data_IF_960809964653
#
_entry.id   IF_960809964653
#
_cell.length_a   1.000
_cell.length_b   1.000
_cell.length_c   1.000
_cell.angle_alpha   90.00
_cell.angle_beta   90.00
_cell.angle_gamma   90.00
#
_symmetry.space_group_name_H-M   'P 1'
#
loop_
_entity.id
_entity.type
_entity.pdbx_description
1 polymer ?
#
# COMPACT_ATOMS: atom_id res chain seq x y z
N UNK A 1 21.68 33.35 6.77
CA UNK A 1 20.75 32.11 7.34
C UNK A 1 20.64 30.98 6.37
N UNK A 2 21.07 29.81 6.63
CA UNK A 2 20.43 29.07 5.63
C UNK A 2 19.15 28.38 6.44
N UNK A 3 18.27 28.43 6.08
CA UNK A 3 16.96 27.83 6.70
C UNK A 3 16.99 26.71 6.13
N UNK A 4 16.97 25.60 7.27
CA UNK A 4 16.74 24.12 6.92
C UNK A 4 15.42 23.58 6.81
N UNK A 5 15.17 23.61 5.43
CA UNK A 5 13.63 23.13 5.79
C UNK A 5 13.31 22.07 6.29
N UNK A 6 12.28 22.33 6.97
CA UNK A 6 11.63 20.59 8.13
C UNK A 6 11.03 20.08 7.27
N UNK A 7 11.82 18.71 7.27
CA UNK A 7 11.83 17.53 6.29
C UNK A 7 10.06 17.00 7.25
N UNK A 8 9.38 17.61 6.96
CA UNK A 8 8.02 16.41 7.23
C UNK A 8 7.98 15.87 6.59
N UNK A 9 8.23 14.19 7.32
CA UNK A 9 7.79 13.24 6.27
C UNK A 9 6.37 13.08 6.38
N UNK A 10 5.23 13.95 5.56
CA UNK A 10 3.93 12.97 5.18
C UNK A 10 4.31 12.05 4.96
N UNK A 11 3.72 10.94 6.33
CA UNK A 11 3.24 9.54 5.99
C UNK A 11 2.32 9.32 5.11
N UNK A 12 2.19 8.23 4.27
CA UNK A 12 1.15 8.09 3.24
C UNK A 12 -0.41 8.32 4.09
N UNK A 13 -1.25 9.00 3.46
CA UNK A 13 -2.80 9.28 3.82
C UNK A 13 -3.26 8.44 3.73
N UNK A 14 -3.78 7.49 4.48
CA UNK A 14 -4.63 6.15 4.37
C UNK A 14 -5.45 6.31 4.48
N UNK A 15 -6.05 7.39 4.32
CA UNK A 15 -7.31 8.04 4.50
C UNK A 15 -8.34 7.22 3.67
N UNK A 16 -9.85 6.66 3.92
CA UNK A 16 -10.52 6.07 2.93
C UNK A 16 -11.34 6.85 1.77
N UNK A 17 -11.02 8.59 1.76
CA UNK A 17 -11.40 9.24 0.73
C UNK A 17 -10.24 9.66 -0.42
N UNK A 18 -8.74 8.77 0.08
CA UNK A 18 -8.15 9.03 -0.42
C UNK A 18 -7.57 7.86 -1.36
N UNK A 19 -8.14 6.70 -0.66
CA UNK A 19 -8.04 5.37 -2.06
C UNK A 19 -9.38 5.72 -3.50
N UNK A 20 -7.97 5.84 -4.37
CA UNK A 20 -8.41 5.46 -5.83
C UNK A 20 -9.26 4.51 -5.95
N UNK A 21 -10.31 4.18 -6.53
CA UNK A 21 -10.67 3.27 -7.18
C UNK A 21 -10.74 2.93 -9.03
N UNK A 22 -9.79 1.75 -9.49
CA UNK A 22 -9.18 1.58 -10.87
C UNK A 22 -9.54 0.11 -11.24
N UNK A 23 -9.56 -0.12 -12.70
CA UNK A 23 -9.53 -1.65 -12.68
C UNK A 23 -9.08 -2.53 -11.91
N UNK A 24 -7.74 -2.44 -11.65
CA UNK A 24 -6.84 -3.68 -10.94
C UNK A 24 -7.21 -3.58 -9.21
N UNK A 25 -8.20 -3.16 -8.67
CA UNK A 25 -9.03 -2.58 -7.26
C UNK A 25 -10.38 -3.08 -7.25
N UNK A 26 -11.28 -3.01 -8.39
CA UNK A 26 -12.39 -2.48 -8.40
C UNK A 26 -13.05 -3.96 -7.70
N UNK A 27 -12.89 -5.23 -8.44
CA UNK A 27 -12.99 -6.68 -7.92
C UNK A 27 -12.87 -6.33 -6.18
N UNK A 28 -11.56 -6.26 -5.61
CA UNK A 28 -11.65 -6.08 -4.03
C UNK A 28 -12.17 -5.13 -3.33
N UNK A 29 -12.66 -4.21 -3.92
CA UNK A 29 -13.39 -3.12 -3.16
C UNK A 29 -14.60 -3.88 -3.28
N UNK A 30 -15.65 -4.42 -4.34
CA UNK A 30 -16.64 -5.24 -4.30
C UNK A 30 -16.68 -6.74 -3.17
N UNK A 31 -15.55 -6.97 -3.02
CA UNK A 31 -15.45 -7.78 -1.87
C UNK A 31 -15.62 -7.64 -0.19
N UNK A 32 -14.81 -6.30 -0.32
CA UNK A 32 -14.86 -5.64 0.82
C UNK A 32 -16.61 -4.81 1.37
N UNK A 33 -16.89 -4.62 0.28
CA UNK A 33 -18.42 -3.52 -0.14
C UNK A 33 -19.44 -5.37 0.75
N UNK A 34 -19.42 -6.36 -0.03
CA UNK A 34 -20.28 -7.23 0.26
C UNK A 34 -20.17 -7.62 2.15
N UNK A 35 -18.78 -7.32 2.97
CA UNK A 35 -18.61 -7.85 4.17
C UNK A 35 -19.82 -7.08 5.29
N UNK A 36 -20.35 -8.28 5.99
CA UNK A 36 -19.75 -9.32 6.66
C UNK A 36 -19.93 -10.35 6.22
N UNK A 37 -20.71 -10.87 4.95
CA UNK A 37 -21.12 -11.68 4.04
C UNK A 37 -20.05 -12.25 2.98
N UNK A 38 -18.72 -12.67 3.73
CA UNK A 38 -17.99 -13.67 2.67
C UNK A 38 -18.08 -14.80 3.41
N UNK A 39 -18.13 -15.69 2.19
CA UNK A 39 -18.07 -17.01 2.19
C UNK A 39 -17.49 -17.56 3.58
N UNK A 40 -18.70 -18.55 3.99
CA UNK A 40 -18.46 -20.06 5.26
C UNK A 40 -17.86 -20.96 5.09
N UNK A 41 -16.96 -21.79 5.75
CA UNK A 41 -17.15 -21.72 7.04
C UNK A 41 -16.64 -20.19 7.79
N UNK A 42 -15.35 -19.98 7.42
CA UNK A 42 -14.82 -18.85 8.20
C UNK A 42 -15.05 -17.73 7.95
N UNK A 43 -15.66 -16.53 7.08
CA UNK A 43 -15.74 -15.77 6.54
C UNK A 43 -14.50 -14.83 6.54
N UNK A 44 -13.47 -15.67 6.03
CA UNK A 44 -12.34 -15.11 5.60
C UNK A 44 -12.44 -14.78 4.58
N UNK A 45 -11.45 -13.75 3.92
CA UNK A 45 -11.05 -12.72 2.52
C UNK A 45 -9.37 -12.50 2.74
N UNK A 46 -8.61 -13.18 1.36
CA UNK A 46 -7.62 -12.86 0.99
C UNK A 46 -7.48 -12.12 -0.20
N UNK A 47 -7.08 -10.74 0.14
CA UNK A 47 -6.49 -10.14 -1.08
C UNK A 47 -5.04 -10.24 -1.27
N UNK A 48 -5.28 -10.59 -2.17
CA UNK A 48 -3.15 -10.92 -2.62
C UNK A 48 -2.52 -9.96 -3.75
N UNK A 49 -1.35 -9.73 -4.03
CA UNK A 49 -1.01 -9.13 -5.13
C UNK A 49 0.34 -8.52 -4.32
N UNK A 50 1.07 -8.27 -5.73
CA UNK A 50 2.47 -7.61 -5.36
C UNK A 50 3.03 -6.43 -4.50
N UNK A 51 3.97 -6.12 -4.04
CA UNK A 51 4.08 -5.06 -3.16
C UNK A 51 4.16 -3.90 -3.93
N UNK A 52 3.52 -2.62 -3.23
CA UNK A 52 3.08 -1.23 -3.61
C UNK A 52 1.59 -1.39 -4.72
N UNK A 53 1.06 -2.79 -4.94
CA UNK A 53 -0.44 -2.42 -5.66
C UNK A 53 -1.60 -1.99 -4.60
N UNK A 54 -0.68 -1.61 -3.58
CA UNK A 54 -2.42 -0.76 -2.44
C UNK A 54 -3.62 -1.33 -1.68
N UNK A 55 -2.70 -2.79 -0.87
CA UNK A 55 -3.00 -3.78 0.00
C UNK A 55 -3.47 -2.85 0.82
N UNK A 56 -2.30 -2.39 1.65
CA UNK A 56 -2.48 -1.75 3.42
C UNK A 56 -2.96 -0.36 3.58
N UNK A 57 -3.54 0.01 1.97
CA UNK A 57 -4.57 1.17 1.93
C UNK A 57 -5.77 0.39 2.20
N UNK A 58 -5.98 -0.45 1.38
CA UNK A 58 -7.32 -0.99 1.48
C UNK A 58 -7.82 -1.80 2.83
N UNK A 59 -6.49 -2.22 3.58
CA UNK A 59 -6.85 -2.29 4.76
C UNK A 59 -7.36 -1.59 6.03
N UNK A 60 -6.85 -0.23 5.93
CA UNK A 60 -7.34 0.77 6.38
C UNK A 60 -8.66 1.52 5.87
N UNK A 61 -9.05 1.22 4.98
CA UNK A 61 -10.50 1.34 4.20
C UNK A 61 -11.24 0.37 5.18
N UNK A 62 -10.88 -1.03 5.30
CA UNK A 62 -11.68 -1.97 5.64
C UNK A 62 -12.04 -1.65 6.93
N UNK A 63 -10.94 -1.42 8.16
CA UNK A 63 -10.90 -1.16 9.07
C UNK A 63 -11.81 -0.09 9.77
N UNK A 64 -11.52 0.72 9.23
CA UNK A 64 -12.69 2.21 9.92
C UNK A 64 -14.09 1.62 9.48
N UNK A 65 -14.35 0.76 8.74
CA UNK A 65 -15.65 0.61 8.25
C UNK A 65 -16.32 -0.90 8.75
N UNK A 66 -15.22 -1.59 8.82
CA UNK A 66 -15.63 -2.97 10.36
C UNK A 66 -15.09 -2.60 11.74
N UNK A 67 -14.26 -1.90 12.21
CA UNK A 67 -13.73 -1.60 13.51
C UNK A 67 -12.91 -2.76 13.53
N UNK A 68 -12.59 -3.74 12.60
CA UNK A 68 -11.32 -4.78 12.84
C UNK A 68 -9.78 -4.28 13.57
N UNK A 69 -9.48 -5.42 14.27
CA UNK A 69 -8.53 -5.10 15.21
C UNK A 69 -6.98 -6.13 14.24
N UNK A 70 -6.39 -4.73 14.07
CA UNK A 70 -4.95 -5.68 13.47
C UNK A 70 -4.41 -6.55 14.20
N UNK A 71 -4.25 -8.10 13.66
CA UNK A 71 -3.12 -8.89 14.37
C UNK A 71 -2.18 -9.06 13.41
N UNK A 72 -1.11 -8.57 14.47
CA UNK A 72 0.43 -8.50 13.99
C UNK A 72 1.02 -9.79 14.40
N UNK A 73 0.91 -10.77 14.66
CA UNK A 73 1.46 -11.77 15.25
C UNK A 73 0.29 -12.85 15.72
N UNK A 74 0.59 -13.74 15.98
CA UNK A 74 -0.20 -15.13 16.60
C UNK A 74 0.84 -16.29 16.37
N UNK A 75 1.58 -16.87 17.28
CA UNK A 75 2.54 -17.81 17.39
C UNK A 75 2.18 -19.19 18.32
N UNK A 76 1.32 -18.33 19.31
CA UNK A 76 0.96 -19.66 20.11
C UNK A 76 -1.11 -19.37 20.81
N UNK A 77 -0.92 -20.52 20.57
CA UNK A 77 -2.87 -20.92 20.86
C UNK A 77 -3.29 -20.62 22.02
N UNK A 78 -2.80 -20.24 22.84
CA UNK A 78 -2.98 -19.30 24.18
C UNK A 78 -3.23 -18.28 24.44
N UNK A 79 -2.76 -17.37 22.92
CA UNK A 79 -3.31 -16.12 22.15
C UNK A 79 -4.66 -15.72 22.19
N UNK A 80 -4.97 -17.01 21.38
CA UNK A 80 -6.54 -17.05 20.83
C UNK A 80 -7.56 -16.64 21.76
N UNK A 81 -7.42 -17.35 23.08
CA UNK A 81 -8.48 -17.15 24.11
C UNK A 81 -8.44 -15.65 24.69
N UNK A 82 -7.23 -14.86 24.28
CA UNK A 82 -7.82 -13.66 24.57
C UNK A 82 -7.53 -12.57 23.32
N UNK A 83 -8.46 -13.25 22.70
CA UNK A 83 -8.77 -12.24 21.40
C UNK A 83 -10.29 -12.13 21.79
N UNK A 84 -10.56 -10.69 22.03
CA UNK A 84 -12.13 -10.08 22.22
C UNK A 84 -12.72 -9.62 21.05
N UNK A 85 -12.25 -9.42 20.13
CA UNK A 85 -12.65 -8.66 19.10
C UNK A 85 -12.78 -10.03 17.81
N UNK A 86 -14.02 -9.07 16.85
CA UNK A 86 -14.92 -10.28 16.23
C UNK A 86 -14.07 -10.53 14.63
N UNK A 87 -13.32 -9.15 14.48
CA UNK A 87 -12.93 -8.85 13.12
C UNK A 87 -11.65 -8.24 13.13
N UNK A 88 -10.87 -8.68 12.02
CA UNK A 88 -9.38 -9.15 12.40
C UNK A 88 -8.55 -8.60 10.73
N UNK A 89 -7.69 -8.24 11.15
CA UNK A 89 -6.89 -7.56 9.73
C UNK A 89 -5.94 -8.26 10.33
N UNK A 90 -5.10 -9.23 9.24
CA UNK A 90 -3.57 -10.05 9.07
C UNK A 90 -3.36 -9.14 7.72
N UNK A 91 -2.53 -7.94 8.56
CA UNK A 91 -1.20 -7.16 7.16
C UNK A 91 -0.13 -7.62 6.59
N UNK A 92 0.28 -7.80 5.46
CA UNK A 92 1.60 -8.79 5.19
C UNK A 92 2.14 -10.10 6.01
N UNK A 93 0.70 -10.70 5.49
CA UNK A 93 0.09 -12.33 6.24
C UNK A 93 1.08 -13.14 5.27
N UNK A 94 2.22 -13.85 6.52
CA UNK A 94 3.02 -15.06 6.10
C UNK A 94 3.08 -15.95 7.43
N UNK A 95 3.13 -17.24 6.71
CA UNK A 95 3.20 -17.96 8.09
C UNK A 95 4.64 -18.27 7.90
N UNK A 96 4.91 -18.61 8.95
CA UNK A 96 6.39 -18.87 9.91
C UNK A 96 6.67 -17.94 10.56
N UNK A 97 7.55 -16.63 10.37
CA UNK A 97 8.20 -15.60 11.99
C UNK A 97 6.81 -14.92 12.85
N UNK A 98 5.55 -14.51 12.00
CA UNK A 98 4.85 -13.94 12.79
C UNK A 98 3.53 -14.87 12.71
N UNK A 99 3.22 -16.00 12.03
CA UNK A 99 1.75 -17.04 12.29
C UNK A 99 2.67 -18.22 12.42
N UNK A 100 2.31 -19.05 13.60
CA UNK A 100 2.79 -20.32 13.44
C UNK A 100 1.48 -21.01 12.98
N UNK A 101 1.35 -22.08 12.46
CA UNK A 101 0.32 -22.83 11.59
C UNK A 101 -0.78 -23.43 12.58
N UNK A 102 -0.14 -24.07 13.41
CA UNK A 102 -1.21 -24.74 14.54
C UNK A 102 -2.31 -23.49 15.09
N UNK A 103 -1.13 -22.31 15.27
CA UNK A 103 -2.23 -21.23 16.26
C UNK A 103 -2.88 -20.61 15.07
N UNK A 104 -2.76 -20.13 13.52
CA UNK A 104 -3.75 -20.10 12.49
C UNK A 104 -4.87 -21.24 12.70
N UNK A 105 -4.37 -22.67 12.62
CA UNK A 105 -5.39 -23.32 12.33
C UNK A 105 -6.39 -23.18 13.82
N UNK A 106 -6.34 -22.65 15.23
CA UNK A 106 -7.20 -22.33 15.90
C UNK A 106 -7.69 -21.35 16.07
N UNK A 107 -7.16 -20.13 15.01
CA UNK A 107 -7.61 -18.84 14.71
C UNK A 107 -9.13 -19.18 13.98
N UNK A 108 -8.96 -20.04 12.83
CA UNK A 108 -9.75 -20.24 12.10
C UNK A 108 -11.21 -21.33 12.48
N UNK A 109 -10.96 -21.90 13.93
CA UNK A 109 -11.95 -22.36 14.44
C UNK A 109 -12.55 -20.80 15.25
N UNK A 110 -11.88 -20.58 16.22
CA UNK A 110 -12.26 -19.04 16.65
C UNK A 110 -13.13 -18.57 15.70
N UNK A 111 -12.85 -18.17 14.98
CA UNK A 111 -13.86 -17.12 13.76
C UNK A 111 -15.24 -18.04 13.71
N UNK A 112 -15.04 -19.16 13.16
CA UNK A 112 -16.17 -20.27 13.12
C UNK A 112 -17.01 -20.06 14.20
N UNK A 113 -16.42 -20.61 15.10
CA UNK A 113 -17.27 -20.75 16.29
C UNK A 113 -18.00 -18.93 16.79
N UNK A 114 -17.42 -18.02 16.91
CA UNK A 114 -17.76 -16.39 17.05
C UNK A 114 -18.36 -16.04 16.23
N UNK A 115 -18.54 -16.33 14.97
CA UNK A 115 -19.32 -15.83 13.66
C UNK A 115 -18.23 -14.47 13.06
N UNK A 116 -17.06 -14.44 13.26
CA UNK A 116 -16.11 -13.42 13.28
C UNK A 116 -15.77 -13.50 12.07
N UNK A 117 -14.83 -12.11 11.16
CA UNK A 117 -14.57 -12.39 9.96
C UNK A 117 -12.67 -11.98 9.91
N UNK A 118 -12.10 -12.78 9.03
CA UNK A 118 -10.85 -12.31 8.63
C UNK A 118 -10.40 -11.74 7.48
N UNK A 119 -9.71 -10.15 7.52
CA UNK A 119 -9.19 -9.82 5.80
C UNK A 119 -7.72 -10.08 5.92
N UNK A 120 -7.51 -11.55 4.95
CA UNK A 120 -5.82 -11.37 5.41
C UNK A 120 -5.30 -11.06 3.99
N UNK A 121 -4.27 -9.95 4.15
CA UNK A 121 -3.32 -9.16 3.15
C UNK A 121 -1.97 -9.98 2.64
N UNK A 122 -1.63 -10.31 1.71
CA UNK A 122 -0.71 -11.22 1.00
C UNK A 122 0.01 -11.19 -0.17
N UNK A 123 1.21 -11.43 -0.60
CA UNK A 123 2.06 -11.20 -1.35
C UNK A 123 1.85 -12.33 -2.80
N UNK A 124 0.92 -13.68 -2.34
CA UNK A 124 0.66 -14.46 -3.17
C UNK A 124 -0.58 -15.43 -2.51
N UNK A 125 -1.58 -15.85 -3.21
CA UNK A 125 -2.36 -16.65 -2.60
C UNK A 125 -2.56 -17.31 -1.70
N UNK A 126 -3.19 -17.40 -0.39
CA UNK A 126 -2.79 -18.59 0.26
C UNK A 126 -2.99 -19.84 0.14
N UNK A 127 -4.34 -19.80 -0.58
CA UNK A 127 -4.51 -21.27 -1.46
C UNK A 127 -2.92 -22.03 -1.93
N UNK A 128 -2.36 -21.15 -2.35
CA UNK A 128 -0.98 -21.79 -2.80
C UNK A 128 0.05 -21.71 -2.08
N UNK A 129 0.40 -21.24 -0.58
CA UNK A 129 1.50 -21.55 -0.03
C UNK A 129 1.70 -22.56 0.45
N UNK A 130 3.16 -22.86 0.57
CA UNK A 130 3.02 -24.43 0.74
C UNK A 130 3.18 -24.52 2.15
N UNK A 131 2.36 -25.72 2.92
CA UNK A 131 1.56 -25.60 4.48
C UNK A 131 1.32 -27.44 4.75
N UNK A 132 2.59 -27.04 5.89
CA UNK A 132 2.86 -28.46 6.24
C UNK A 132 1.53 -29.28 6.88
N UNK A 133 1.31 -28.43 7.97
CA UNK A 133 -0.33 -28.85 8.15
C UNK A 133 -1.44 -29.16 7.27
N UNK A 134 -2.10 -30.56 6.80
CA UNK A 134 -3.06 -30.53 5.83
C UNK A 134 -4.46 -29.97 6.48
N UNK A 135 -4.51 -29.89 7.45
CA UNK A 135 -5.78 -29.19 8.10
C UNK A 135 -6.16 -27.57 7.93
N UNK A 136 -4.77 -27.23 8.12
CA UNK A 136 -4.93 -25.50 7.94
C UNK A 136 -4.66 -25.10 6.52
N UNK A 137 -4.11 -26.25 5.63
CA UNK A 137 -3.82 -26.29 3.77
C UNK A 137 -5.88 -26.39 3.55
N UNK A 138 -6.03 -27.08 3.90
CA UNK A 138 -7.22 -27.09 3.73
C UNK A 138 -8.16 -25.72 3.83
N UNK A 139 -8.44 -24.99 5.36
CA UNK A 139 -9.20 -23.93 5.74
C UNK A 139 -8.48 -22.72 4.58
N UNK A 140 -7.43 -22.91 4.18
CA UNK A 140 -6.66 -21.91 3.70
C UNK A 140 -7.17 -22.02 2.01
N UNK A 141 -6.90 -22.62 1.60
CA UNK A 141 -8.16 -23.29 0.23
C UNK A 141 -9.62 -22.98 0.00
N UNK A 142 -10.05 -23.15 1.18
CA UNK A 142 -11.19 -22.92 1.22
C UNK A 142 -12.02 -21.26 1.50
N UNK A 143 -10.90 -20.36 1.87
CA UNK A 143 -10.85 -18.77 1.48
C UNK A 143 -11.31 -18.24 0.55
N UNK A 144 -12.08 -17.13 0.18
CA UNK A 144 -12.49 -16.76 -0.57
C UNK A 144 -11.20 -15.75 -0.98
N UNK A 145 -10.19 -15.79 -2.40
CA UNK A 145 -8.68 -14.41 -2.45
C UNK A 145 -9.38 -14.31 -3.70
N UNK A 146 -8.67 -12.71 -3.57
CA UNK A 146 -8.99 -11.53 -4.57
C UNK A 146 -7.24 -11.38 -4.54
N UNK A 147 -7.08 -11.01 -5.78
CA UNK A 147 -5.76 -10.90 -6.92
C UNK A 147 -6.02 -9.10 -6.58
N UNK A 148 -5.06 -8.17 -6.39
CA UNK A 148 -4.85 -6.76 -7.35
C UNK A 148 -3.61 -6.67 -7.63
N UNK A 149 -3.80 -6.34 -8.85
CA UNK A 149 -2.98 -6.51 -10.00
C UNK A 149 -2.02 -5.13 -9.81
N UNK A 150 -0.91 -5.25 -10.10
CA UNK A 150 0.00 -3.57 -10.34
C UNK A 150 -0.94 -2.64 -11.13
N UNK A 151 -0.88 -1.65 -10.55
CA UNK A 151 -1.73 0.03 -11.13
C UNK A 151 -1.18 0.05 -12.77
N UNK A 152 -2.67 0.10 -13.30
CA UNK A 152 -2.39 0.16 -14.41
C UNK A 152 -2.21 1.97 -14.52
N UNK A 153 -1.76 2.34 -15.84
CA UNK A 153 -1.07 3.72 -16.05
C UNK A 153 -2.21 5.19 -15.40
N UNK A 154 -3.27 4.98 -16.05
CA UNK A 154 -4.47 6.19 -15.84
C UNK A 154 -4.41 5.64 -14.58
N UNK A 155 -4.37 4.92 -13.61
CA UNK A 155 -4.53 4.33 -12.26
C UNK A 155 -3.21 5.49 -11.40
N UNK A 156 -2.09 5.41 -11.89
CA UNK A 156 -1.25 5.77 -11.52
C UNK A 156 -0.78 7.23 -11.94
N UNK A 157 -1.21 8.00 -13.26
CA UNK A 157 -1.67 8.96 -13.25
C UNK A 157 -2.73 9.99 -12.41
N UNK A 158 -3.68 9.49 -12.23
CA UNK A 158 -4.89 9.97 -10.81
C UNK A 158 -3.92 9.97 -9.64
N UNK A 159 -3.00 9.34 -9.13
CA UNK A 159 -3.01 8.94 -7.77
C UNK A 159 -1.30 10.02 -7.75
N UNK A 160 -1.05 9.90 -8.70
CA UNK A 160 0.62 11.16 -8.81
C UNK A 160 0.11 12.63 -8.57
N UNK A 161 -1.39 12.96 -9.98
CA UNK A 161 -1.82 14.34 -9.71
C UNK A 161 -2.09 14.61 -8.12
N UNK A 162 -3.27 13.42 -7.32
CA UNK A 162 -3.57 13.68 -5.80
C UNK A 162 -2.56 13.84 -5.14
N UNK A 163 -1.48 13.02 -5.13
CA UNK A 163 -0.33 12.99 -4.33
C UNK A 163 0.88 14.72 -4.28
N UNK A 164 0.51 15.08 -5.43
CA UNK A 164 1.16 16.77 -5.66
C UNK A 164 0.01 17.74 -5.37
N UNK A 165 -1.19 17.29 -5.55
CA UNK A 165 -2.27 18.37 -4.72
C UNK A 165 -2.01 18.17 -3.39
N UNK A 166 -2.40 16.97 -2.61
CA UNK A 166 -2.19 16.76 -1.27
C UNK A 166 -0.93 17.49 -0.52
N UNK A 167 0.41 17.91 -1.63
CA UNK A 167 1.40 18.99 -1.11
C UNK A 167 1.66 20.54 -1.36
N UNK A 168 -0.25 20.67 -2.29
CA UNK A 168 -0.19 21.80 -2.92
C UNK A 168 0.81 22.02 -4.01
N UNK A 169 1.26 21.26 -4.63
CA UNK A 169 2.15 21.58 -5.98
C UNK A 169 1.46 21.14 -6.99
N UNK A 170 1.55 22.46 -7.71
CA UNK A 170 1.15 22.23 -9.44
C UNK A 170 2.19 21.91 -9.59
N UNK A 171 1.82 20.40 -10.56
CA UNK A 171 2.26 19.63 -11.72
C UNK A 171 2.07 20.09 -13.44
N UNK A 172 3.08 20.15 -14.30
CA UNK A 172 2.03 20.16 -15.43
C UNK A 172 1.67 18.54 -15.72
N UNK A 173 0.56 18.63 -16.65
CA UNK A 173 0.38 17.29 -17.50
C UNK A 173 1.76 16.45 -17.58
N UNK A 174 2.21 17.14 -18.57
CA UNK A 174 3.58 16.51 -19.19
C UNK A 174 4.36 15.69 -18.17
N UNK A 175 4.87 16.38 -16.97
CA UNK A 175 5.34 15.81 -15.67
C UNK A 175 4.84 14.56 -15.42
N UNK A 176 3.80 14.49 -15.08
CA UNK A 176 3.09 13.00 -14.92
C UNK A 176 3.21 11.99 -15.82
N UNK A 177 2.71 12.20 -17.08
CA UNK A 177 2.94 11.10 -17.85
C UNK A 177 4.31 10.56 -18.30
N UNK A 178 5.55 11.96 -17.63
CA UNK A 178 6.96 11.58 -18.10
C UNK A 178 7.05 10.57 -16.78
N UNK A 179 6.88 10.52 -15.84
CA UNK A 179 6.92 10.20 -14.65
C UNK A 179 6.11 8.61 -14.64
N UNK A 180 4.85 8.50 -14.94
CA UNK A 180 4.51 6.67 -15.43
C UNK A 180 5.08 5.84 -16.29
N UNK A 181 5.28 7.17 -17.34
CA UNK A 181 6.30 5.85 -18.44
C UNK A 181 7.62 5.48 -17.73
N UNK A 182 8.49 6.37 -17.01
CA UNK A 182 9.86 5.96 -16.41
C UNK A 182 10.03 5.49 -15.17
N UNK A 183 8.68 5.18 -14.39
CA UNK A 183 8.43 4.56 -13.13
C UNK A 183 8.20 3.12 -13.09
N UNK A 184 8.64 2.62 -12.01
CA UNK A 184 8.17 0.79 -11.79
C UNK A 184 6.54 1.19 -11.39
N UNK A 185 5.60 0.63 -11.85
CA UNK A 185 4.13 0.46 -11.97
C UNK A 185 3.86 -0.16 -10.37
N UNK A 186 4.19 0.50 -9.12
CA UNK A 186 3.50 0.43 -7.92
C UNK A 186 3.43 1.30 -7.17
N UNK A 187 2.19 2.15 -6.39
CA UNK A 187 2.19 3.02 -5.27
C UNK A 187 3.85 3.35 -4.21
N UNK A 188 4.15 2.24 -3.83
CA UNK A 188 5.39 2.76 -3.05
C UNK A 188 6.46 3.57 -4.10
N UNK A 189 6.51 3.25 -5.32
CA UNK A 189 7.98 4.04 -5.65
C UNK A 189 7.15 5.07 -6.31
N UNK A 190 5.92 5.44 -6.39
CA UNK A 190 5.51 6.84 -6.65
C UNK A 190 5.44 7.89 -4.98
N UNK A 191 4.98 6.89 -4.23
CA UNK A 191 5.19 7.91 -2.85
C UNK A 191 6.06 8.42 -3.00
N UNK A 192 7.86 7.30 -3.18
CA UNK A 192 9.03 8.18 -2.97
C UNK A 192 9.15 8.88 -3.87
N UNK A 193 8.94 8.75 -4.97
CA UNK A 193 9.29 10.12 -6.09
C UNK A 193 9.15 11.40 -5.77
N UNK A 194 7.68 11.25 -5.54
CA UNK A 194 6.39 12.33 -5.18
C UNK A 194 7.06 13.40 -3.97
N UNK A 195 8.19 12.43 -3.06
CA UNK A 195 7.96 12.92 -1.76
C UNK A 195 9.72 13.67 -2.03
N UNK A 196 10.30 12.51 -2.89
CA UNK A 196 11.88 13.20 -3.53
C UNK A 196 11.85 14.59 -4.32
N UNK A 197 11.07 14.56 -5.05
CA UNK A 197 10.53 15.80 -6.26
C UNK A 197 10.26 16.87 -5.78
N UNK A 198 9.27 16.91 -4.61
CA UNK A 198 8.81 18.04 -3.36
C UNK A 198 10.17 18.30 -3.05
N UNK A 199 10.81 17.71 -2.04
CA UNK A 199 12.01 18.07 -1.38
C UNK A 199 13.02 18.70 -2.57
N UNK A 200 13.31 18.47 -3.70
CA UNK A 200 14.29 18.57 -4.46
C UNK A 200 13.58 20.30 -5.26
N UNK A 201 12.55 20.52 -5.75
CA UNK A 201 11.64 21.47 -5.71
C UNK A 201 11.80 22.80 -4.79
N UNK A 202 11.46 22.20 -3.54
CA UNK A 202 11.46 23.13 -2.28
C UNK A 202 13.39 23.92 -2.10
N UNK A 203 14.14 22.71 -1.66
CA UNK A 203 15.93 23.30 -2.14
C UNK A 203 16.22 24.31 -3.24
N UNK A 204 15.57 23.91 -4.30
CA UNK A 204 15.95 24.71 -5.31
C UNK A 204 14.79 26.14 -5.89
N UNK A 205 14.06 25.79 -5.13
CA UNK A 205 13.09 27.32 -4.24
C UNK A 205 12.71 27.55 -5.60
N UNK A 206 12.07 26.49 -6.45
CA UNK A 206 11.40 26.53 -7.80
C UNK A 206 10.25 25.63 -7.72
N UNK A 207 9.21 25.94 -8.28
CA UNK A 207 7.92 24.70 -8.92
C UNK A 207 8.83 23.61 -9.72
N UNK A 208 7.92 22.71 -9.34
CA UNK A 208 7.97 21.32 -9.81
C UNK A 208 8.27 21.43 -11.26
N UNK A 209 9.01 20.44 -12.15
CA UNK A 209 9.16 20.91 -13.09
C UNK A 209 10.40 19.35 -14.25
N UNK A 210 10.10 19.20 -15.28
CA UNK A 210 10.62 18.19 -15.96
C UNK A 210 11.74 18.13 -15.79
N UNK A 211 12.63 19.42 -15.60
CA UNK A 211 14.04 18.72 -15.28
C UNK A 211 14.46 18.28 -13.55
N UNK A 212 13.49 18.91 -12.77
CA UNK A 212 13.48 18.41 -11.31
C UNK A 212 13.23 16.82 -11.62
N UNK A 213 12.03 16.38 -11.96
CA UNK A 213 11.87 15.42 -12.35
C UNK A 213 12.96 14.40 -12.51
N UNK A 214 13.41 14.61 -13.89
CA UNK A 214 14.47 14.01 -14.81
C UNK A 214 15.82 13.87 -13.64
N UNK A 215 16.33 14.50 -13.11
CA UNK A 215 17.31 14.94 -11.57
C UNK A 215 16.82 14.19 -10.53
N UNK A 216 15.50 14.19 -10.15
CA UNK A 216 15.38 12.89 -9.03
C UNK A 216 15.54 11.26 -9.60
N UNK A 217 14.56 10.97 -10.70
CA UNK A 217 14.38 9.98 -11.71
C UNK A 217 15.52 9.29 -12.15
N UNK A 218 16.83 9.87 -12.87
CA UNK A 218 18.11 9.15 -13.34
C UNK A 218 18.71 10.17 -12.48
N UNK A 219 19.26 9.83 -11.18
CA UNK A 219 20.57 10.82 -10.67
C UNK A 219 22.10 9.94 -11.69
N UNK A 220 21.90 9.30 -12.46
CA UNK A 220 23.41 8.19 -12.96
C UNK A 220 23.47 9.30 -14.26
N UNK A 221 22.74 10.03 -14.78
CA UNK A 221 22.73 10.49 -16.15
C UNK A 221 23.96 11.76 -15.92
N UNK A 222 24.78 11.34 -15.30
CA UNK A 222 25.99 12.64 -15.45
C UNK A 222 25.46 14.37 -14.57
N UNK A 223 26.79 14.26 -13.75
CA UNK A 223 26.57 15.60 -13.42
C UNK A 223 26.76 16.45 -14.64
N UNK A 224 25.40 17.36 -14.83
CA UNK A 224 25.48 18.10 -15.31
C UNK A 224 25.77 19.41 -14.33
N UNK A 225 26.94 20.18 -13.85
CA UNK A 225 26.92 20.72 -13.43
C UNK A 225 26.36 22.33 -14.12
N UNK A 226 25.10 22.45 -12.78
CA UNK A 226 24.39 23.83 -13.35
C UNK A 226 25.55 25.24 -12.46
N UNK A 227 26.47 25.28 -13.55
CA UNK A 227 27.24 26.55 -13.24
C UNK A 227 26.82 27.60 -13.21
N UNK A 228 26.79 28.20 -11.55
CA UNK A 228 25.78 29.50 -10.94
C UNK A 228 27.09 30.29 -11.15
N UNK A 229 27.15 30.44 -12.57
CA UNK A 229 27.86 31.84 -12.89
C UNK A 229 27.00 32.96 -12.75
N UNK A 230 27.99 33.47 -11.45
CA UNK A 230 27.59 34.81 -11.16
C UNK A 230 27.30 35.87 -12.18
N UNK A 231 26.37 36.51 -13.18
CA UNK A 231 26.68 37.52 -13.18
C UNK A 231 27.03 38.70 -12.96
N UNK A 232 27.94 39.24 -12.58
CA UNK A 232 28.65 40.34 -12.38
C UNK A 232 28.53 41.19 -13.59
N UNK A 233 27.55 42.04 -14.29
CA UNK A 233 28.26 43.31 -14.95
C UNK A 233 28.41 44.67 -14.01
N UNK A 234 29.55 44.51 -13.77
CA UNK A 234 29.94 46.00 -13.69
C UNK A 234 29.74 46.61 -15.04
N UNK A 235 28.92 47.79 -15.27
CA UNK A 235 29.52 49.22 -15.78
C UNK A 235 28.06 49.93 -15.32
#
# INVERSE_FOLDING_TARGET
MQQIPLSLHLAPSYKPDAYIAGGANHTALQWLAAWPDWPLPYRALNIFGPSGCGKTHLSYVFEQRSGAHRLTQLQDISEIASLTARHFILDDFTLAERFSQEAMFHFFNHLAATGGTALLLSRQSVAQMDIGLADLRSRLRSIACQEIASPEDDLLEQVLVKMFADRQCSVPDGVIHYMVTHMERNFTTAYRLVAEIDRAALSAKKPVSLAIVKLVMMPDNGALEFDFKHGNKEI
#
